data_IF_713610768005
#
_entry.id   IF_713610768005
#
_cell.length_a   1.000
_cell.length_b   1.000
_cell.length_c   1.000
_cell.angle_alpha   90.00
_cell.angle_beta   90.00
_cell.angle_gamma   90.00
#
_symmetry.space_group_name_H-M   'P 1'
#
loop_
_entity.id
_entity.type
_entity.pdbx_description
1 polymer ?
#
# COMPACT_ATOMS: atom_id res chain seq x y z
N UNK A 1 -25.03 4.86 -10.32
CA UNK A 1 -23.88 5.84 -9.96
C UNK A 1 -22.41 5.03 -9.71
N UNK A 2 -21.12 5.79 -10.30
CA UNK A 2 -20.18 4.89 -10.26
C UNK A 2 -19.10 5.79 -10.30
N UNK A 3 -17.68 5.73 -10.28
CA UNK A 3 -15.71 6.05 -10.89
C UNK A 3 -15.60 5.38 -11.56
N UNK A 4 -15.34 5.78 -13.34
CA UNK A 4 -14.26 5.41 -14.00
C UNK A 4 -13.12 5.64 -14.22
N UNK A 5 -12.03 5.25 -13.93
CA UNK A 5 -10.63 5.26 -14.57
C UNK A 5 -10.67 6.03 -15.91
N UNK A 6 -11.27 5.12 -16.88
CA UNK A 6 -11.09 5.81 -18.32
C UNK A 6 -11.89 7.03 -18.81
N UNK A 7 -12.73 7.46 -17.17
CA UNK A 7 -13.73 8.49 -17.77
C UNK A 7 -13.39 9.68 -18.64
N UNK A 8 -11.84 10.07 -18.86
CA UNK A 8 -11.66 11.65 -19.92
C UNK A 8 -11.34 10.76 -21.53
N UNK A 9 -11.22 9.47 -21.34
CA UNK A 9 -10.92 8.82 -22.65
C UNK A 9 -12.25 8.27 -23.63
N UNK A 10 -12.29 9.39 -24.47
CA UNK A 10 -13.38 9.23 -25.58
C UNK A 10 -13.82 7.59 -25.86
N UNK A 11 -13.08 6.91 -26.13
CA UNK A 11 -13.17 5.74 -26.23
C UNK A 11 -13.72 4.72 -25.33
N UNK A 12 -13.97 5.07 -24.18
CA UNK A 12 -14.66 4.60 -22.73
C UNK A 12 -16.08 6.12 -22.01
N UNK A 13 -16.08 6.79 -22.89
CA UNK A 13 -17.00 7.48 -22.11
C UNK A 13 -18.34 7.72 -23.06
N UNK A 14 -18.13 6.97 -23.90
CA UNK A 14 -19.38 7.12 -24.80
C UNK A 14 -20.73 7.36 -24.62
N UNK A 15 -21.11 6.75 -23.41
CA UNK A 15 -23.08 6.60 -23.09
C UNK A 15 -22.77 7.18 -21.74
N UNK A 16 -21.79 7.74 -20.92
CA UNK A 16 -21.93 7.88 -20.01
C UNK A 16 -22.09 9.59 -19.45
N UNK A 17 -22.93 10.24 -18.35
CA UNK A 17 -23.35 11.38 -18.63
C UNK A 17 -22.56 11.76 -17.16
N UNK A 18 -22.32 12.95 -17.17
CA UNK A 18 -21.68 13.65 -15.81
C UNK A 18 -22.67 14.44 -14.88
N UNK A 19 -22.95 14.15 -13.49
CA UNK A 19 -23.81 14.55 -12.68
C UNK A 19 -23.34 15.72 -11.98
N UNK A 20 -24.19 17.09 -11.52
CA UNK A 20 -23.50 17.88 -10.86
C UNK A 20 -23.07 17.80 -9.57
N UNK A 21 -22.98 16.65 -8.68
CA UNK A 21 -22.11 16.43 -8.06
C UNK A 21 -20.84 15.29 -8.49
N UNK A 22 -20.36 15.95 -9.73
CA UNK A 22 -19.02 15.42 -10.14
C UNK A 22 -19.21 13.58 -10.36
N UNK A 23 -20.31 12.86 -9.96
CA UNK A 23 -20.40 11.50 -10.18
C UNK A 23 -20.83 11.02 -11.73
N UNK A 24 -20.32 10.02 -12.63
CA UNK A 24 -20.68 9.65 -13.83
C UNK A 24 -22.55 8.62 -13.41
N UNK A 25 -23.25 8.93 -14.27
CA UNK A 25 -24.34 8.49 -14.26
C UNK A 25 -23.95 7.58 -15.71
N UNK A 26 -24.20 5.75 -16.30
CA UNK A 26 -24.57 5.59 -17.52
C UNK A 26 -25.91 4.89 -16.99
N UNK A 27 -26.39 5.14 -18.15
CA UNK A 27 -28.39 4.05 -17.75
C UNK A 27 -28.21 2.59 -18.55
N UNK A 28 -26.59 2.15 -19.19
CA UNK A 28 -26.70 1.29 -20.39
C UNK A 28 -25.95 0.14 -19.47
N UNK A 29 -25.45 0.28 -18.50
CA UNK A 29 -24.35 -0.73 -17.67
C UNK A 29 -24.57 -2.12 -17.70
N UNK A 30 -26.48 -2.48 -18.01
CA UNK A 30 -26.92 -3.71 -18.19
C UNK A 30 -26.80 -4.05 -20.00
N UNK A 31 -26.66 -3.67 -20.53
CA UNK A 31 -26.67 -3.31 -21.95
C UNK A 31 -25.36 -3.50 -23.08
N UNK A 32 -23.79 -2.60 -21.91
CA UNK A 32 -23.15 -2.65 -22.74
C UNK A 32 -22.47 -4.06 -22.23
N UNK A 33 -21.93 -4.74 -23.08
CA UNK A 33 -21.52 -6.55 -24.05
C UNK A 33 -20.15 -6.21 -22.99
N UNK A 34 -19.89 -5.27 -23.03
CA UNK A 34 -18.04 -4.98 -22.35
C UNK A 34 -17.87 -4.90 -20.96
N UNK A 35 -18.86 -4.49 -20.12
CA UNK A 35 -19.03 -4.72 -18.59
C UNK A 35 -18.89 -5.64 -18.42
N UNK A 36 -17.64 -5.98 -17.82
CA UNK A 36 -17.23 -7.54 -17.30
C UNK A 36 -17.78 -7.49 -15.45
N UNK A 37 -17.71 -6.35 -15.06
CA UNK A 37 -18.29 -6.11 -13.35
C UNK A 37 -19.24 -5.21 -13.33
N UNK A 38 -19.78 -5.42 -12.51
CA UNK A 38 -20.80 -3.91 -11.68
C UNK A 38 -20.53 -4.43 -10.11
N UNK A 39 -20.41 -3.72 -9.31
CA UNK A 39 -19.64 -4.17 -8.00
C UNK A 39 -20.32 -2.96 -7.15
N UNK A 40 -21.23 -3.04 -6.17
CA UNK A 40 -22.69 -2.67 -5.36
C UNK A 40 -21.51 -2.55 -4.13
N UNK A 41 -21.28 -1.68 -3.18
CA UNK A 41 -21.14 -1.57 -2.26
C UNK A 41 -22.18 -1.55 -0.78
N UNK A 42 -23.04 -2.58 -0.16
CA UNK A 42 -23.98 -2.13 0.26
C UNK A 42 -24.08 -1.55 1.68
N UNK A 43 -24.62 -1.16 2.24
CA UNK A 43 -24.77 -0.52 3.32
C UNK A 43 -24.32 -1.01 4.21
N UNK A 44 -23.44 0.06 5.42
CA UNK A 44 -22.56 -0.48 6.59
C UNK A 44 -23.39 -0.87 7.57
N UNK A 45 -23.14 -2.86 7.10
CA UNK A 45 -23.57 -3.44 8.29
C UNK A 45 -23.07 -4.18 9.04
N UNK A 46 -23.09 -4.35 10.16
CA UNK A 46 -22.37 -5.19 11.37
C UNK A 46 -21.79 -4.43 12.87
N UNK A 47 -21.11 -4.73 13.40
CA UNK A 47 -19.98 -4.23 14.42
C UNK A 47 -18.98 -3.81 13.57
N UNK A 48 -18.29 -3.05 13.98
CA UNK A 48 -17.04 -2.31 13.56
C UNK A 48 -16.06 -3.48 14.09
N UNK A 49 -14.91 -3.89 13.60
CA UNK A 49 -13.72 -4.35 14.02
C UNK A 49 -12.98 -3.72 15.28
N UNK A 50 -13.58 -4.17 16.34
CA UNK A 50 -12.18 -3.93 17.59
C UNK A 50 -10.85 -3.55 17.63
N UNK A 51 -10.20 -2.71 18.04
CA UNK A 51 -8.35 -1.86 17.90
C UNK A 51 -7.81 -3.00 18.10
N UNK A 52 -7.71 -4.03 19.09
CA UNK A 52 -7.06 -5.44 19.59
C UNK A 52 -7.00 -6.67 17.81
N UNK A 53 -8.30 -6.26 17.54
CA UNK A 53 -8.46 -6.97 16.54
C UNK A 53 -8.10 -6.78 15.07
N UNK A 54 -7.78 -5.03 14.92
CA UNK A 54 -7.20 -5.06 13.62
C UNK A 54 -6.17 -4.82 13.69
N UNK A 55 -5.24 -4.77 15.24
CA UNK A 55 -3.73 -4.83 15.45
C UNK A 55 -3.47 -6.41 15.11
N UNK A 56 -4.23 -7.59 15.48
CA UNK A 56 -3.91 -8.87 15.44
C UNK A 56 -3.88 -8.86 13.79
N UNK A 57 -4.41 -8.18 13.21
CA UNK A 57 -4.88 -8.51 11.33
C UNK A 57 -3.50 -8.15 11.29
N UNK A 58 -3.14 -6.83 12.02
CA UNK A 58 -2.05 -6.09 11.10
C UNK A 58 -0.66 -7.03 11.37
N UNK A 59 -0.69 -7.64 12.55
CA UNK A 59 0.21 -8.37 12.55
C UNK A 59 0.35 -9.56 12.04
N UNK A 60 -0.30 -10.71 12.14
CA UNK A 60 -0.79 -11.66 11.03
C UNK A 60 0.20 -11.24 9.63
N UNK A 61 -0.60 -10.20 9.05
CA UNK A 61 -0.18 -9.37 7.71
C UNK A 61 1.25 -9.64 7.45
N UNK A 62 1.52 -8.84 8.85
CA UNK A 62 3.14 -8.27 8.26
C UNK A 62 3.90 -9.42 8.19
N UNK A 63 3.65 -10.40 9.58
CA UNK A 63 4.61 -11.95 9.76
C UNK A 63 5.37 -12.18 8.42
N UNK A 64 6.60 -12.49 8.34
CA UNK A 64 7.67 -12.85 7.50
C UNK A 64 6.95 -14.47 7.17
N UNK A 65 6.59 -14.78 5.94
CA UNK A 65 5.84 -16.07 5.78
C UNK A 65 5.71 -16.73 4.41
N UNK A 66 5.77 -17.38 4.42
CA UNK A 66 5.82 -17.92 2.60
C UNK A 66 4.05 -18.57 2.40
N UNK A 67 3.85 -18.68 1.55
CA UNK A 67 2.33 -19.09 1.12
C UNK A 67 2.51 -19.52 0.01
N UNK A 68 2.18 -21.09 -0.48
CA UNK A 68 2.72 -21.66 -1.55
C UNK A 68 4.32 -21.11 -2.48
N UNK A 69 4.02 -20.61 -3.29
CA UNK A 69 5.14 -20.18 -3.73
C UNK A 69 5.47 -18.54 -3.87
N UNK A 70 4.67 -18.03 -2.92
CA UNK A 70 4.85 -16.33 -2.73
C UNK A 70 5.42 -16.13 -1.43
N UNK A 71 6.43 -14.99 -1.36
CA UNK A 71 6.71 -14.20 -0.16
C UNK A 71 5.71 -13.57 0.37
N UNK A 72 5.19 -13.05 1.89
CA UNK A 72 4.28 -12.37 2.17
C UNK A 72 4.78 -11.92 3.79
N UNK A 73 4.65 -11.07 3.50
CA UNK A 73 5.00 -9.69 4.98
C UNK A 73 6.00 -9.32 4.48
N UNK A 74 6.69 -9.52 5.85
CA UNK A 74 8.28 -8.44 5.79
C UNK A 74 9.03 -9.54 4.88
N UNK A 75 8.61 -10.68 4.43
CA UNK A 75 9.59 -11.14 3.31
C UNK A 75 9.68 -11.02 1.96
N UNK A 76 8.52 -10.49 1.83
CA UNK A 76 7.98 -9.87 0.54
C UNK A 76 9.06 -9.05 -0.22
N UNK A 77 9.47 -7.88 1.00
CA UNK A 77 10.71 -6.97 0.24
C UNK A 77 11.65 -7.80 0.06
N UNK A 78 12.28 -8.61 0.66
CA UNK A 78 13.66 -9.37 -0.05
C UNK A 78 13.08 -10.67 -1.35
N UNK A 79 12.17 -10.60 -1.53
CA UNK A 79 11.98 -11.21 -3.20
C UNK A 79 11.75 -10.08 -4.10
N UNK A 80 11.01 -9.11 -3.39
CA UNK A 80 11.21 -8.39 -4.41
C UNK A 80 12.46 -7.30 -4.51
N UNK A 81 13.24 -7.15 -3.47
CA UNK A 81 14.58 -6.95 -4.02
C UNK A 81 15.77 -7.47 -4.83
N UNK A 82 15.48 -8.95 -4.51
CA UNK A 82 16.07 -9.95 -5.48
C UNK A 82 15.53 -9.63 -7.02
N UNK A 83 14.20 -9.70 -7.18
CA UNK A 83 13.91 -9.64 -8.46
C UNK A 83 14.56 -8.42 -9.26
N UNK A 84 14.20 -7.43 -8.92
CA UNK A 84 14.96 -6.40 -9.16
C UNK A 84 16.20 -6.00 -9.71
N UNK A 85 17.35 -6.58 -8.93
CA UNK A 85 18.60 -7.17 -8.83
C UNK A 85 19.18 -8.01 -9.90
N UNK A 86 17.95 -9.13 -10.15
CA UNK A 86 18.33 -10.13 -10.91
C UNK A 86 18.11 -9.82 -12.19
N UNK A 87 19.63 -9.74 -13.44
CA UNK A 87 19.71 -9.11 -14.53
C UNK A 87 19.08 -10.10 -15.55
N UNK A 88 18.72 -11.54 -15.03
CA UNK A 88 17.70 -12.02 -16.28
C UNK A 88 16.78 -11.20 -16.32
N UNK A 89 15.82 -10.64 -15.58
CA UNK A 89 14.71 -9.92 -15.58
C UNK A 89 14.68 -8.73 -16.67
N UNK A 90 15.76 -8.32 -16.87
CA UNK A 90 16.16 -7.15 -17.80
C UNK A 90 17.16 -7.39 -18.73
N UNK A 91 17.94 -8.52 -19.28
CA UNK A 91 18.82 -8.34 -19.85
C UNK A 91 18.57 -8.85 -21.66
N UNK A 92 17.07 -9.38 -21.59
CA UNK A 92 17.11 -10.19 -23.15
C UNK A 92 15.81 -9.92 -23.01
N UNK A 93 15.88 -9.10 -24.18
CA UNK A 93 14.66 -8.30 -25.13
C UNK A 93 13.08 -7.78 -24.13
N UNK A 94 13.84 -6.85 -23.58
CA UNK A 94 12.59 -6.30 -22.50
C UNK A 94 12.06 -5.32 -23.29
N UNK A 95 11.20 -5.93 -24.49
CA UNK A 95 10.47 -4.92 -25.18
C UNK A 95 9.67 -4.43 -24.32
N UNK A 96 9.12 -3.21 -25.22
CA UNK A 96 8.45 -2.03 -24.22
C UNK A 96 7.41 -2.81 -23.27
N UNK A 97 6.42 -3.87 -23.83
CA UNK A 97 5.10 -4.72 -23.43
C UNK A 97 5.64 -5.11 -21.69
N UNK A 98 7.12 -5.55 -22.06
CA UNK A 98 7.85 -6.68 -20.92
C UNK A 98 8.22 -5.65 -19.59
N UNK A 99 9.16 -4.59 -20.33
CA UNK A 99 9.16 -3.83 -19.03
C UNK A 99 8.25 -2.34 -18.59
N UNK A 100 7.24 -2.50 -19.25
CA UNK A 100 5.89 -2.31 -18.96
C UNK A 100 4.93 -2.60 -17.82
N UNK A 101 5.04 -4.11 -18.29
CA UNK A 101 3.97 -4.44 -17.32
C UNK A 101 5.02 -5.05 -16.03
N UNK A 102 6.10 -4.88 -15.55
CA UNK A 102 7.42 -4.78 -14.94
C UNK A 102 7.11 -3.17 -13.87
N UNK A 103 7.17 -2.39 -15.01
CA UNK A 103 7.07 -0.97 -14.48
C UNK A 103 5.86 -1.12 -13.64
N UNK A 104 4.49 -1.51 -13.95
CA UNK A 104 3.26 -1.82 -13.13
C UNK A 104 3.30 -2.86 -11.73
N UNK A 105 4.35 -3.60 -11.72
CA UNK A 105 4.36 -4.29 -10.44
C UNK A 105 4.77 -3.84 -9.44
N UNK A 106 6.21 -3.08 -10.18
CA UNK A 106 7.13 -2.21 -8.83
C UNK A 106 6.23 -0.74 -8.79
N UNK A 107 5.11 -0.12 -9.60
CA UNK A 107 4.45 0.72 -8.80
C UNK A 107 3.48 0.76 -8.23
N UNK A 108 2.81 -0.37 -8.44
CA UNK A 108 1.72 -0.97 -7.50
C UNK A 108 2.38 -1.14 -6.30
N UNK A 109 3.32 -1.99 -6.10
CA UNK A 109 3.82 -2.15 -4.86
C UNK A 109 4.25 -1.28 -4.05
N UNK A 110 5.18 -0.22 -4.69
CA UNK A 110 5.54 0.92 -4.09
C UNK A 110 4.64 2.21 -3.61
N UNK A 111 3.05 2.02 -4.36
CA UNK A 111 1.97 2.98 -4.16
C UNK A 111 1.57 1.99 -2.91
N UNK A 112 1.01 0.91 -3.16
CA UNK A 112 0.48 0.10 -2.13
C UNK A 112 1.28 0.22 -0.47
N UNK A 113 2.46 -0.56 -0.64
CA UNK A 113 3.27 0.23 0.96
C UNK A 113 3.02 1.58 1.03
N UNK A 114 3.13 2.75 0.21
CA UNK A 114 3.34 4.28 0.88
C UNK A 114 1.68 4.73 1.60
N UNK A 115 0.95 4.72 0.38
CA UNK A 115 -0.66 4.71 1.04
C UNK A 115 -1.05 4.04 1.96
N UNK A 116 -0.34 2.33 1.64
CA UNK A 116 -0.92 1.60 3.31
C UNK A 116 -0.51 2.01 4.55
N UNK A 117 0.82 2.62 4.32
CA UNK A 117 1.54 2.95 5.80
C UNK A 117 1.16 4.29 6.43
N UNK A 118 1.38 5.33 5.40
CA UNK A 118 0.24 6.43 5.54
C UNK A 118 -0.95 6.30 6.57
N UNK A 119 -1.38 5.45 6.18
CA UNK A 119 -3.07 5.52 6.93
C UNK A 119 -2.92 4.71 8.43
N UNK A 120 -1.76 3.45 8.19
CA UNK A 120 -1.71 2.40 9.24
C UNK A 120 -1.16 3.63 10.06
N UNK A 121 -0.17 4.67 10.28
CA UNK A 121 0.60 5.74 10.75
C UNK A 121 -0.60 6.65 11.26
N UNK A 122 -1.59 6.79 10.46
CA UNK A 122 -2.28 8.06 11.07
C UNK A 122 -3.34 7.04 11.72
N UNK A 123 -3.91 6.05 11.63
CA UNK A 123 -4.69 5.36 12.70
C UNK A 123 -3.77 5.08 13.72
N UNK A 124 -2.37 4.62 14.00
CA UNK A 124 -1.74 4.46 15.44
C UNK A 124 -1.58 6.03 16.51
N UNK A 125 -1.96 6.94 15.25
CA UNK A 125 -2.13 8.44 16.09
C UNK A 125 -3.01 9.06 16.65
N UNK A 126 -4.49 8.47 16.37
CA UNK A 126 -5.58 8.75 16.53
C UNK A 126 -5.46 7.51 18.01
N UNK A 127 -5.20 6.38 17.78
CA UNK A 127 -5.49 5.23 18.79
C UNK A 127 -4.71 6.33 20.24
N UNK A 128 -3.36 6.53 19.98
CA UNK A 128 -2.62 7.22 20.79
C UNK A 128 -2.98 8.01 21.58
N UNK A 129 -3.97 8.88 20.36
CA UNK A 129 -4.98 10.39 21.13
C UNK A 129 -5.83 9.79 22.12
N UNK A 130 -6.86 9.06 21.21
CA UNK A 130 -7.67 8.16 22.30
C UNK A 130 -7.63 7.68 23.44
N UNK A 131 -6.13 7.27 23.67
CA UNK A 131 -6.23 6.54 24.89
C UNK A 131 -5.28 6.86 25.82
N UNK A 132 -4.27 8.04 24.94
CA UNK A 132 -3.12 9.37 25.83
C UNK A 132 -3.87 10.05 27.03
N UNK A 133 -5.43 10.07 27.12
CA UNK A 133 -6.08 10.38 28.74
C UNK A 133 -5.71 10.03 30.13
N UNK A 134 -4.99 8.17 29.95
CA UNK A 134 -5.12 7.58 31.02
C UNK A 134 -4.23 7.87 31.67
N UNK A 135 -4.03 7.85 32.78
CA UNK A 135 -2.55 8.73 33.79
C UNK A 135 -1.44 7.23 34.11
N UNK A 136 -2.17 6.07 34.07
CA UNK A 136 -1.31 4.87 34.55
C UNK A 136 0.20 4.89 33.28
N UNK A 137 1.14 4.11 33.92
CA UNK A 137 2.18 3.90 33.70
C UNK A 137 1.97 3.37 32.55
N UNK A 138 1.51 1.77 32.62
CA UNK A 138 0.81 1.19 31.70
C UNK A 138 0.26 1.13 30.70
N UNK A 139 -0.53 2.67 30.24
CA UNK A 139 -0.92 3.13 29.48
C UNK A 139 -0.60 3.82 28.72
N UNK A 140 0.80 4.88 29.44
CA UNK A 140 2.01 5.51 28.38
C UNK A 140 2.83 4.61 28.10
N UNK A 141 3.11 3.55 27.98
CA UNK A 141 3.67 2.40 27.40
C UNK A 141 3.21 2.29 26.11
N UNK A 142 2.18 1.85 26.07
CA UNK A 142 1.61 1.62 24.83
C UNK A 142 0.92 2.63 24.00
N UNK A 143 0.18 4.08 24.40
CA UNK A 143 0.41 4.87 23.72
C UNK A 143 1.92 5.71 23.01
N UNK A 144 3.12 5.15 23.45
CA UNK A 144 4.45 5.65 22.92
C UNK A 144 4.86 4.34 21.87
N UNK A 145 4.16 3.20 22.63
CA UNK A 145 4.13 2.01 21.13
C UNK A 145 3.45 2.65 20.33
N UNK A 146 2.41 2.86 20.19
CA UNK A 146 1.42 3.41 18.82
C UNK A 146 2.09 4.42 18.52
N UNK A 147 2.91 5.50 19.39
CA UNK A 147 3.53 6.85 18.16
C UNK A 147 4.85 6.17 17.31
N UNK A 148 5.49 5.50 18.31
CA UNK A 148 6.57 4.73 17.74
C UNK A 148 6.47 3.71 16.18
N UNK A 149 4.85 2.82 16.64
CA UNK A 149 4.54 2.62 15.57
C UNK A 149 4.44 3.27 14.22
N UNK A 150 3.90 4.54 14.52
CA UNK A 150 3.12 5.50 13.46
C UNK A 150 4.78 6.37 13.04
N UNK A 151 5.36 6.72 13.54
CA UNK A 151 6.45 7.27 12.74
C UNK A 151 7.28 6.32 11.96
N UNK A 152 7.46 4.95 12.90
CA UNK A 152 7.82 3.74 11.21
C UNK A 152 7.38 3.68 10.57
N UNK A 153 6.07 3.63 10.45
CA UNK A 153 5.21 3.97 9.26
C UNK A 153 5.21 4.71 8.35
N UNK A 154 5.11 5.90 8.46
CA UNK A 154 5.60 7.52 8.52
C UNK A 154 6.73 7.26 7.53
N UNK A 155 8.01 6.72 7.93
CA UNK A 155 9.27 6.66 7.14
C UNK A 155 9.01 5.76 6.10
N UNK A 156 8.51 4.66 6.05
CA UNK A 156 7.64 3.61 4.99
C UNK A 156 7.36 4.75 3.70
N UNK A 157 6.40 5.15 4.13
CA UNK A 157 5.64 6.32 3.55
C UNK A 157 6.61 7.35 2.84
N UNK A 158 7.27 8.03 3.75
CA UNK A 158 8.59 8.80 2.74
C UNK A 158 9.41 7.99 1.74
N UNK A 159 10.20 6.87 2.14
CA UNK A 159 10.45 5.91 1.66
C UNK A 159 9.79 5.69 0.22
N UNK A 160 8.66 5.35 0.26
CA UNK A 160 8.18 5.03 -1.09
C UNK A 160 7.69 6.47 -1.94
N UNK A 161 7.64 7.43 -1.79
CA UNK A 161 7.86 8.60 -2.35
C UNK A 161 9.08 8.66 -2.66
N UNK A 162 9.85 8.85 -2.46
CA UNK A 162 11.31 8.68 -2.55
C UNK A 162 11.57 7.54 -3.96
N UNK A 163 11.26 5.93 -4.06
CA UNK A 163 11.45 5.10 -4.23
C UNK A 163 10.73 5.82 -5.93
N UNK A 164 9.39 6.30 -5.41
CA UNK A 164 8.88 6.66 -7.28
C UNK A 164 9.49 7.89 -7.74
N UNK A 165 10.03 8.61 -7.03
CA UNK A 165 10.78 9.84 -7.33
C UNK A 165 11.76 9.73 -8.54
N UNK A 166 13.09 8.17 -7.95
CA UNK A 166 14.09 7.57 -8.64
C UNK A 166 13.57 6.65 -10.13
N UNK A 167 12.10 6.52 -10.17
CA UNK A 167 11.45 5.54 -11.51
C UNK A 167 10.84 6.66 -12.30
N UNK A 168 10.42 8.16 -11.49
CA UNK A 168 10.02 9.31 -12.75
C UNK A 168 8.33 8.92 -12.72
N UNK A 169 7.54 10.20 -13.57
CA UNK A 169 6.73 10.62 -14.00
C UNK A 169 5.54 9.80 -15.07
N UNK A 170 4.34 9.80 -14.29
CA UNK A 170 3.58 8.66 -15.19
C UNK A 170 3.67 9.62 -16.27
N UNK A 171 3.08 11.17 -16.66
CA UNK A 171 3.34 11.86 -18.11
C UNK A 171 4.30 11.48 -18.51
N UNK A 172 5.54 10.78 -18.06
CA UNK A 172 6.89 10.53 -19.06
C UNK A 172 7.13 9.12 -19.24
N UNK A 173 6.32 8.46 -18.95
CA UNK A 173 5.97 6.93 -19.58
C UNK A 173 7.69 6.00 -19.80
N UNK A 174 8.08 6.99 -20.67
CA UNK A 174 9.38 6.44 -21.93
C UNK A 174 10.57 6.58 -20.49
N UNK A 175 10.65 7.59 -19.89
CA UNK A 175 12.10 7.71 -18.89
C UNK A 175 11.28 7.12 -17.66
N UNK A 176 10.38 6.67 -17.40
CA UNK A 176 10.50 5.76 -16.09
C UNK A 176 10.78 4.26 -16.38
N UNK A 177 10.59 3.88 -17.64
CA UNK A 177 11.10 2.63 -18.67
C UNK A 177 12.46 2.81 -18.32
N UNK A 178 13.00 3.85 -18.87
CA UNK A 178 14.37 3.79 -19.02
C UNK A 178 15.37 3.98 -17.84
N UNK A 179 14.82 4.53 -16.72
CA UNK A 179 14.93 4.70 -15.25
C UNK A 179 15.06 3.00 -14.74
N UNK A 180 13.69 2.37 -14.74
CA UNK A 180 13.53 0.80 -14.34
C UNK A 180 14.71 0.27 -15.29
N UNK A 181 14.81 -0.24 -16.18
CA UNK A 181 15.78 -0.44 -17.03
C UNK A 181 17.43 -0.64 -16.79
N UNK A 182 17.53 0.63 -16.22
CA UNK A 182 18.73 1.34 -15.86
C UNK A 182 19.24 0.46 -14.37
N UNK A 183 20.44 -0.10 -14.45
CA UNK A 183 21.22 -1.12 -13.53
C UNK A 183 21.31 0.04 -11.49
N UNK A 184 21.78 1.05 -11.95
CA UNK A 184 22.14 2.05 -10.81
C UNK A 184 20.29 2.41 -10.40
N UNK A 185 19.88 2.31 -10.96
CA UNK A 185 18.28 2.81 -10.23
C UNK A 185 17.83 1.51 -9.27
N UNK A 186 18.01 0.89 -9.97
CA UNK A 186 16.90 -0.93 -9.40
C UNK A 186 18.16 -0.65 -8.25
N UNK A 187 19.74 -0.78 -8.03
CA UNK A 187 20.51 -0.54 -6.90
C UNK A 187 19.89 0.50 -5.95
N UNK A 188 19.82 1.38 -6.16
CA UNK A 188 19.25 2.80 -4.99
C UNK A 188 17.81 2.08 -4.63
N UNK A 189 16.62 1.42 -5.75
CA UNK A 189 15.82 1.20 -5.52
C UNK A 189 15.72 -0.01 -4.11
N UNK A 190 16.83 -0.63 -4.89
CA UNK A 190 17.11 -2.23 -3.85
C UNK A 190 17.49 -1.67 -2.03
N UNK A 191 18.52 -0.51 -2.01
CA UNK A 191 18.48 0.37 -1.09
C UNK A 191 17.35 0.75 -0.11
N UNK A 192 16.18 0.96 -1.05
CA UNK A 192 15.49 1.87 -0.73
C UNK A 192 14.49 0.86 0.02
N UNK A 193 14.45 -0.60 -0.55
CA UNK A 193 13.36 -1.34 -0.01
C UNK A 193 14.10 -2.23 1.00
N UNK A 194 15.46 -2.44 1.49
CA UNK A 194 16.03 -2.68 2.26
C UNK A 194 15.56 -1.59 3.99
N UNK A 195 15.61 -0.64 3.53
CA UNK A 195 14.83 0.61 4.10
C UNK A 195 14.11 0.44 4.74
N UNK A 196 13.13 0.56 3.93
CA UNK A 196 11.74 0.16 4.43
C UNK A 196 11.14 -1.08 4.69
N UNK A 197 11.87 -2.34 4.77
CA UNK A 197 11.65 -3.23 5.24
C UNK A 197 12.23 -3.22 7.13
N UNK A 198 13.10 -2.25 7.33
CA UNK A 198 14.07 -2.34 8.54
C UNK A 198 12.51 -1.36 9.29
N UNK A 199 12.35 -0.28 8.39
CA UNK A 199 11.10 0.81 9.51
C UNK A 199 10.01 0.04 9.45
N UNK A 200 9.41 -0.49 8.22
CA UNK A 200 8.17 -1.81 8.35
C UNK A 200 8.57 -3.24 9.73
N UNK A 201 9.39 -3.51 10.16
CA UNK A 201 9.87 -4.37 11.18
C UNK A 201 10.11 -3.69 12.12
N UNK A 202 10.53 -1.97 12.41
CA UNK A 202 10.70 -1.61 13.92
C UNK A 202 8.56 -1.51 14.03
N UNK A 203 8.40 -0.97 13.30
CA UNK A 203 6.60 -0.81 13.52
C UNK A 203 5.84 -2.25 13.74
N UNK A 204 6.55 -3.58 13.07
CA UNK A 204 5.78 -4.80 13.50
C UNK A 204 6.16 -5.02 14.79
N UNK A 205 7.11 -4.78 15.31
CA UNK A 205 7.38 -5.04 17.25
C UNK A 205 7.30 -3.88 17.95
N UNK A 206 6.90 -2.87 17.41
CA UNK A 206 5.58 -2.00 18.49
C UNK A 206 4.50 -2.74 18.37
N UNK A 207 3.80 -2.98 17.55
CA UNK A 207 2.65 -3.34 17.40
C UNK A 207 2.33 -4.78 18.42
N UNK A 208 3.08 -5.46 17.83
CA UNK A 208 3.60 -6.79 18.65
C UNK A 208 3.10 -6.42 20.55
N UNK A 209 3.92 -5.33 20.86
CA UNK A 209 4.25 -4.82 22.18
C UNK A 209 2.96 -3.87 22.47
N UNK A 210 2.03 -3.25 21.63
CA UNK A 210 1.00 -3.33 21.89
C UNK A 210 0.05 -4.51 22.48
N UNK A 211 0.45 -5.63 21.72
CA UNK A 211 -0.92 -7.01 21.97
C UNK A 211 -0.24 -7.78 23.21
N UNK A 212 0.80 -7.43 23.44
CA UNK A 212 1.27 -8.30 24.50
C UNK A 212 0.88 -7.38 25.91
N UNK A 213 0.30 -5.65 26.01
CA UNK A 213 0.68 -5.48 27.05
C UNK A 213 -1.34 -4.56 27.13
N UNK A 214 -2.36 -5.30 26.77
CA UNK A 214 -3.88 -5.11 26.38
C UNK A 214 -4.40 -4.41 27.30
N UNK A 215 -4.28 -3.20 27.13
CA UNK A 215 -5.45 -2.15 28.24
C UNK A 215 -6.16 -2.69 27.97
N UNK A 216 -7.07 -2.64 29.19
CA UNK A 216 -8.32 -3.00 29.32
C UNK A 216 -9.61 -2.59 28.44
N UNK A 217 -9.06 -1.28 27.34
CA UNK A 217 -9.83 -0.80 27.03
C UNK A 217 -9.66 -0.61 25.37
N UNK A 218 -9.26 -1.35 24.91
CA UNK A 218 -8.90 -1.68 23.67
C UNK A 218 -9.60 -2.57 23.12
N UNK A 219 -11.04 -2.30 22.84
CA UNK A 219 -12.41 -2.57 22.45
C UNK A 219 -12.43 -3.05 20.85
#
# INVERSE_FOLDING_TARGET
>A
MGWNFFQNDLQFASAATTMDNGYFRCSTWWENTDTQAVMCMGGLTGTPCGDEEILKMATAVMEAREECTYAKGLRAYDAWRRMLLDEKWFKNNCGFDTLFSRLLVVNDAIGCIGDGRKWAAAYLEELAARYGKAENAHTRDVVQACLSAAAHFRAVSSIAGEMMSLIGDWSETGEMLRNLAGRSVREQLGEKIDSARQEDTGAYEQIKRILQNPIPFLK
#
